data_IF_076042469249
#
_entry.id   IF_076042469249
#
_cell.length_a   1.000
_cell.length_b   1.000
_cell.length_c   1.000
_cell.angle_alpha   90.00
_cell.angle_beta   90.00
_cell.angle_gamma   90.00
#
_symmetry.space_group_name_H-M   'P 1'
#
loop_
_entity.id
_entity.type
_entity.pdbx_description
1 polymer ?
#
# COMPACT_ATOMS: atom_id res chain seq x y z
N UNK A 1 30.55 -36.23 40.30
CA UNK A 1 31.04 -34.68 40.00
C UNK A 1 31.12 -35.06 38.39
N UNK A 2 30.01 -34.21 37.22
CA UNK A 2 30.58 -33.84 35.90
C UNK A 2 29.35 -33.13 35.79
N UNK A 3 28.99 -31.96 35.77
CA UNK A 3 28.03 -31.84 35.08
C UNK A 3 28.20 -31.75 33.43
N UNK A 4 26.73 -32.58 33.11
CA UNK A 4 26.11 -31.98 31.62
C UNK A 4 24.78 -31.02 32.06
N UNK A 5 25.26 -30.28 31.72
CA UNK A 5 23.83 -28.99 31.67
C UNK A 5 23.18 -28.91 30.24
N UNK A 6 22.56 -29.86 29.33
CA UNK A 6 21.85 -29.90 27.93
C UNK A 6 20.77 -28.66 28.17
N UNK A 7 21.39 -27.91 27.81
CA UNK A 7 20.56 -26.38 27.74
C UNK A 7 19.99 -26.80 26.06
N UNK A 8 18.93 -27.37 26.33
CA UNK A 8 18.05 -27.52 24.64
C UNK A 8 16.78 -26.71 25.02
N UNK A 9 17.22 -25.37 25.58
CA UNK A 9 15.91 -24.24 25.39
C UNK A 9 15.85 -24.12 23.93
N UNK A 10 15.77 -24.87 22.53
CA UNK A 10 14.92 -24.36 21.73
C UNK A 10 14.16 -23.53 21.48
N UNK A 11 14.47 -22.39 21.92
CA UNK A 11 13.44 -21.25 21.38
C UNK A 11 13.01 -21.52 19.78
N UNK A 12 11.55 -21.71 19.18
CA UNK A 12 11.27 -21.65 18.08
C UNK A 12 11.47 -19.87 18.10
N UNK A 13 12.81 -19.54 17.46
CA UNK A 13 12.90 -18.19 16.85
C UNK A 13 12.30 -18.76 15.68
N UNK A 14 11.45 -17.63 15.26
CA UNK A 14 11.19 -17.30 14.02
C UNK A 14 12.19 -16.37 12.92
N UNK A 15 13.48 -17.02 12.88
CA UNK A 15 14.55 -17.01 12.47
C UNK A 15 14.60 -17.19 10.85
N UNK A 16 13.34 -17.11 10.38
CA UNK A 16 12.77 -17.06 8.81
C UNK A 16 12.92 -16.13 8.22
N UNK A 17 13.85 -15.65 7.28
CA UNK A 17 13.57 -14.67 6.35
C UNK A 17 12.46 -14.25 5.36
N UNK A 18 11.78 -15.40 5.37
CA UNK A 18 10.66 -15.16 4.13
C UNK A 18 9.64 -14.49 4.12
N UNK A 19 9.08 -13.80 5.41
CA UNK A 19 8.18 -13.33 5.32
C UNK A 19 8.77 -11.34 4.57
N UNK A 20 9.84 -11.38 5.22
CA UNK A 20 10.74 -10.19 4.83
C UNK A 20 11.43 -10.19 3.12
N UNK A 21 11.71 -11.62 2.75
CA UNK A 21 12.30 -11.43 1.56
C UNK A 21 10.80 -11.57 0.76
N UNK A 22 9.65 -12.34 0.33
CA UNK A 22 8.47 -11.87 0.49
C UNK A 22 7.89 -10.54 0.25
N UNK A 23 8.21 -9.50 1.10
CA UNK A 23 7.85 -8.03 0.98
C UNK A 23 8.64 -7.38 0.21
N UNK A 24 9.77 -7.71 0.19
CA UNK A 24 11.04 -7.08 -0.86
C UNK A 24 10.92 -7.46 -2.33
N UNK A 25 10.65 -8.47 -2.29
CA UNK A 25 10.50 -8.99 -3.79
C UNK A 25 9.80 -8.42 -4.84
N UNK A 26 8.42 -8.03 -4.73
CA UNK A 26 7.79 -6.99 -5.69
C UNK A 26 8.36 -5.61 -6.18
N UNK A 27 8.97 -5.05 -5.22
CA UNK A 27 10.21 -4.13 -5.43
C UNK A 27 11.82 -4.04 -5.97
N UNK A 28 11.92 -5.90 -6.27
CA UNK A 28 13.26 -6.06 -6.57
C UNK A 28 13.05 -6.57 -7.89
N UNK A 29 11.56 -7.08 -8.04
CA UNK A 29 11.66 -7.62 -9.79
C UNK A 29 11.12 -6.27 -10.42
N UNK A 30 10.31 -5.25 -10.03
CA UNK A 30 9.97 -4.26 -10.17
C UNK A 30 10.65 -3.14 -10.66
N UNK A 31 11.63 -2.96 -10.33
CA UNK A 31 13.43 -2.05 -10.59
C UNK A 31 13.64 -2.04 -12.25
N UNK A 32 13.55 -2.93 -12.76
CA UNK A 32 13.45 -2.78 -14.60
C UNK A 32 12.39 -2.23 -15.17
N UNK A 33 11.22 -2.51 -14.41
CA UNK A 33 9.76 -1.87 -14.92
C UNK A 33 9.40 -0.35 -14.27
N UNK A 34 10.54 0.03 -13.49
CA UNK A 34 9.89 1.48 -12.67
C UNK A 34 10.40 2.75 -13.45
N UNK A 35 9.99 3.34 -14.09
CA UNK A 35 10.44 4.55 -14.83
C UNK A 35 11.71 5.57 -13.89
N UNK A 36 11.12 5.82 -12.96
CA UNK A 36 12.01 6.89 -11.78
C UNK A 36 13.26 5.98 -10.95
N UNK A 37 13.77 4.41 -11.32
CA UNK A 37 14.57 4.24 -10.45
C UNK A 37 16.26 4.41 -10.67
N UNK A 38 16.30 5.17 -11.81
CA UNK A 38 17.47 5.27 -12.37
C UNK A 38 18.68 6.42 -11.37
N UNK A 39 18.11 7.09 -11.10
CA UNK A 39 18.59 8.04 -10.33
C UNK A 39 17.95 8.27 -8.56
N UNK A 40 19.07 8.80 -7.61
CA UNK A 40 18.91 8.30 -6.20
C UNK A 40 17.76 8.79 -5.67
N UNK A 41 17.18 10.15 -6.51
CA UNK A 41 16.09 10.82 -5.81
C UNK A 41 14.48 10.43 -6.77
N UNK A 42 14.85 9.87 -7.69
CA UNK A 42 13.68 8.81 -8.49
C UNK A 42 13.55 7.28 -7.48
N UNK A 43 14.67 6.74 -6.88
CA UNK A 43 14.67 5.96 -6.33
C UNK A 43 13.84 5.93 -4.64
N UNK A 44 14.26 7.15 -4.10
CA UNK A 44 13.52 7.68 -3.21
C UNK A 44 11.78 8.23 -3.01
N UNK A 45 11.57 8.46 -4.32
CA UNK A 45 9.87 8.75 -4.98
C UNK A 45 9.61 7.60 -4.74
N UNK A 46 10.14 6.57 -5.63
CA UNK A 46 9.58 5.33 -5.75
C UNK A 46 9.71 4.38 -4.43
N UNK A 47 9.92 4.70 -3.63
CA UNK A 47 9.98 3.92 -1.93
C UNK A 47 8.85 4.79 -1.31
N UNK A 48 8.48 6.33 -1.58
CA UNK A 48 7.56 6.97 -0.58
C UNK A 48 6.46 5.91 -1.24
N UNK A 49 6.15 5.76 -2.70
CA UNK A 49 4.94 5.74 -3.24
C UNK A 49 4.41 4.29 -2.90
N UNK A 50 5.83 3.02 -3.01
CA UNK A 50 5.31 2.32 -2.48
C UNK A 50 4.89 2.12 -1.11
N UNK A 51 5.80 2.57 0.12
CA UNK A 51 5.13 2.84 1.43
C UNK A 51 3.49 3.29 1.58
N UNK A 52 3.22 3.94 1.12
CA UNK A 52 1.60 4.76 0.35
C UNK A 52 0.95 3.46 -0.04
N UNK A 53 1.21 2.64 -0.88
CA UNK A 53 0.77 1.44 -1.12
C UNK A 53 0.53 0.23 -0.23
N UNK A 54 2.03 -0.21 0.38
CA UNK A 54 1.59 -1.25 1.52
C UNK A 54 0.98 -0.55 2.49
N UNK A 55 0.77 1.07 3.10
CA UNK A 55 0.07 1.21 3.90
C UNK A 55 -1.28 1.28 3.58
N UNK A 56 -1.87 1.81 2.75
CA UNK A 56 -3.19 1.73 2.29
C UNK A 56 -3.80 -0.46 2.14
N UNK A 57 -2.64 -1.35 1.54
CA UNK A 57 -3.13 -2.69 1.81
C UNK A 57 -3.50 -3.31 3.21
N UNK A 58 -2.21 -2.58 4.17
CA UNK A 58 -2.18 -2.78 5.11
C UNK A 58 -3.71 -2.55 6.14
N UNK A 59 -4.28 -1.82 5.72
CA UNK A 59 -5.69 -0.92 6.08
C UNK A 59 -6.74 -0.85 5.40
N UNK A 60 -6.27 -1.63 4.42
CA UNK A 60 -8.09 -2.41 3.69
C UNK A 60 -8.34 -1.70 3.02
N UNK A 61 -7.52 -0.41 2.63
CA UNK A 61 -8.26 0.45 1.50
C UNK A 61 -7.84 0.40 0.60
N UNK A 62 -9.01 0.73 -0.84
CA UNK A 62 -8.52 0.46 -1.88
C UNK A 62 -7.29 1.71 -3.01
N UNK A 63 -6.26 0.84 -2.69
CA UNK A 63 -5.13 1.41 -3.12
C UNK A 63 -5.37 2.71 -3.88
N UNK A 64 -5.81 2.34 -5.76
CA UNK A 64 -6.09 3.32 -7.13
C UNK A 64 -6.23 4.40 -5.82
N UNK A 65 -7.91 4.70 -5.57
CA UNK A 65 -8.67 5.86 -4.95
C UNK A 65 -7.59 6.34 -3.73
N UNK A 66 -7.20 5.87 -2.85
CA UNK A 66 -6.11 6.24 -2.11
C UNK A 66 -5.16 7.20 -2.50
N UNK A 67 -4.51 6.44 -3.44
CA UNK A 67 -3.49 7.45 -4.35
C UNK A 67 -3.80 8.50 -4.84
N UNK A 68 -4.95 8.87 -5.92
CA UNK A 68 -5.65 9.35 -6.17
C UNK A 68 -6.06 10.70 -5.44
N UNK A 69 -6.49 10.02 -4.05
CA UNK A 69 -7.22 11.03 -3.32
C UNK A 69 -5.85 12.08 -2.87
N UNK A 70 -4.86 11.43 -2.46
CA UNK A 70 -3.71 12.00 -1.76
C UNK A 70 -2.65 13.02 -2.81
N UNK A 71 -2.78 12.58 -3.75
CA UNK A 71 -2.79 13.00 -4.76
C UNK A 71 -3.10 14.66 -5.28
N UNK A 72 -4.63 14.30 -4.78
CA UNK A 72 -5.29 15.64 -5.34
C UNK A 72 -5.54 16.26 -3.95
N UNK A 73 -4.89 16.14 -2.76
CA UNK A 73 -5.00 16.92 -1.64
C UNK A 73 -3.26 17.89 -1.29
N UNK A 74 -2.58 17.00 -2.54
CA UNK A 74 -1.02 18.00 -2.63
C UNK A 74 -0.55 17.74 -1.39
N UNK A 75 0.00 16.48 -0.15
CA UNK A 75 0.26 17.27 1.03
C UNK A 75 1.59 18.45 0.75
N UNK A 76 2.24 19.29 1.48
CA UNK A 76 3.05 20.08 0.87
C UNK A 76 3.72 19.97 2.56
N UNK A 77 5.31 20.35 2.60
CA UNK A 77 6.27 20.66 3.90
C UNK A 77 6.20 21.20 4.64
N UNK A 78 4.82 22.28 4.38
CA UNK A 78 4.14 22.96 5.10
C UNK A 78 3.08 22.67 6.46
N UNK A 79 2.37 21.30 6.14
CA UNK A 79 1.64 20.83 6.37
C UNK A 79 2.08 20.20 7.98
N UNK A 80 0.95 20.39 8.85
CA UNK A 80 1.47 19.89 10.05
C UNK A 80 1.51 18.63 10.44
N UNK A 81 2.04 17.58 11.62
CA UNK A 81 1.73 15.89 11.86
C UNK A 81 0.34 15.65 11.96
N UNK A 82 -0.15 16.64 12.17
CA UNK A 82 -1.95 16.44 12.98
C UNK A 82 -3.02 16.66 11.36
N UNK A 83 -2.57 17.13 10.72
CA UNK A 83 -2.77 17.58 9.11
C UNK A 83 -2.45 16.23 8.49
N UNK A 84 -1.33 15.80 8.29
CA UNK A 84 -0.87 14.78 7.74
C UNK A 84 -1.48 13.66 8.39
N UNK A 85 -2.31 13.44 9.85
CA UNK A 85 -2.75 12.14 10.02
C UNK A 85 -4.31 12.21 9.66
N UNK A 86 -4.66 13.37 9.18
CA UNK A 86 -6.07 13.49 8.39
C UNK A 86 -5.88 12.94 7.06
N UNK A 87 -4.84 12.66 6.94
CA UNK A 87 -4.68 12.14 5.11
C UNK A 87 -4.42 10.70 5.34
N UNK A 88 -4.28 10.06 6.43
CA UNK A 88 -4.06 9.07 6.72
C UNK A 88 -4.68 7.16 6.39
N UNK A 89 -4.54 6.27 5.84
CA UNK A 89 -5.49 5.51 5.55
C UNK A 89 -6.33 4.62 6.85
N UNK A 90 -5.76 5.41 7.88
CA UNK A 90 -6.17 4.40 9.15
C UNK A 90 -7.50 5.74 9.37
N UNK A 91 -7.57 6.94 9.14
CA UNK A 91 -8.49 7.83 9.51
C UNK A 91 -10.12 7.47 8.46
N UNK A 92 -11.17 7.49 9.48
CA UNK A 92 -12.05 7.14 9.04
C UNK A 92 -13.21 7.59 8.00
N UNK A 93 -12.69 9.44 8.11
CA UNK A 93 -13.05 9.92 6.84
C UNK A 93 -12.84 9.68 5.78
N UNK A 94 -11.69 9.39 5.66
CA UNK A 94 -10.59 9.01 4.67
C UNK A 94 -10.98 7.59 4.18
N UNK A 95 -11.50 6.77 4.65
CA UNK A 95 -11.75 5.49 4.59
C UNK A 95 -13.37 5.65 3.86
N UNK A 96 -14.16 6.12 4.30
CA UNK A 96 -15.67 6.72 4.36
C UNK A 96 -15.90 7.24 2.69
N UNK A 97 -15.03 8.38 2.25
CA UNK A 97 -14.77 9.09 1.31
C UNK A 97 -14.38 8.19 0.39
N UNK A 98 -13.65 6.85 0.36
CA UNK A 98 -12.57 5.99 -0.69
C UNK A 98 -13.64 5.07 -0.60
N UNK A 99 -14.56 4.77 -0.23
CA UNK A 99 -15.74 3.75 -0.05
C UNK A 99 -16.77 4.40 -1.37
N UNK A 100 -16.84 5.24 -0.87
CA UNK A 100 -17.93 5.83 -1.44
C UNK A 100 -17.68 5.77 -3.45
N UNK A 101 -16.02 6.50 -3.32
CA UNK A 101 -15.67 6.58 -4.51
C UNK A 101 -15.81 5.28 -5.68
N UNK A 102 -15.26 4.11 -4.48
CA UNK A 102 -15.30 2.63 -4.96
C UNK A 102 -16.51 2.46 -6.05
N UNK A 103 -17.76 3.05 -4.82
CA UNK A 103 -19.12 2.49 -5.31
C UNK A 103 -19.48 3.72 -6.11
N UNK A 104 -19.21 4.41 -6.20
CA UNK A 104 -19.66 5.38 -7.71
C UNK A 104 -19.09 4.58 -8.66
N UNK A 105 -17.57 4.28 -8.44
CA UNK A 105 -17.29 3.42 -9.47
C UNK A 105 -17.51 2.43 -10.04
N UNK A 106 -17.93 1.31 -9.31
CA UNK A 106 -18.72 0.74 -9.61
C UNK A 106 -20.14 0.52 -10.21
N UNK A 107 -20.84 1.39 -9.90
CA UNK A 107 -21.71 1.54 -10.14
C UNK A 107 -22.44 2.13 -11.73
N UNK A 108 -21.08 3.43 -12.03
CA UNK A 108 -20.85 3.77 -13.31
C UNK A 108 -20.29 2.36 -14.53
N UNK A 109 -19.31 1.61 -13.90
CA UNK A 109 -19.36 -0.01 -14.53
C UNK A 109 -20.52 -0.82 -15.04
N UNK A 110 -21.44 -0.76 -14.23
CA UNK A 110 -22.91 -2.02 -14.02
C UNK A 110 -23.89 -0.48 -15.47
N UNK A 111 -23.97 0.39 -14.79
CA UNK A 111 -24.92 1.00 -15.91
C UNK A 111 -24.56 1.32 -16.90
N UNK A 112 -22.85 1.08 -17.67
CA UNK A 112 -22.10 1.30 -18.92
C UNK A 112 -22.30 -0.28 -19.48
N UNK A 113 -22.72 -1.20 -18.91
CA UNK A 113 -22.84 -2.74 -19.40
C UNK A 113 -24.22 -3.07 -19.43
N UNK A 114 -25.40 -2.23 -19.15
CA UNK A 114 -26.85 -2.44 -19.22
C UNK A 114 -27.45 -1.52 -21.07
N UNK A 115 -26.16 -1.29 -21.73
CA UNK A 115 -26.62 -1.10 -22.48
C UNK A 115 -27.11 -1.92 -23.63
N UNK A 116 -28.47 -2.12 -24.61
CA UNK A 116 -29.03 -3.35 -25.28
C UNK A 116 -27.87 -3.00 -26.58
N UNK A 117 -27.45 -3.86 -26.86
CA UNK A 117 -26.76 -3.99 -28.38
C UNK A 117 -28.37 -4.27 -28.95
N UNK A 118 -28.07 -2.67 -30.07
CA UNK A 118 -29.12 -2.83 -31.12
C UNK A 118 -29.23 -4.20 -31.93
N UNK A 119 -29.96 -5.05 -31.68
CA UNK A 119 -29.98 -6.03 -33.07
C UNK A 119 -30.39 -5.00 -34.52
N UNK A 120 -29.40 -5.59 -35.20
CA UNK A 120 -30.23 -5.19 -36.36
C UNK A 120 -30.23 -6.89 -37.70
#
# INVERSE_FOLDING_TARGET
>A
PLLSVHLSRRWPLQFSNNLSENAIRPFTVGRKNWLFCDTPNGAQASAVVYTMVEMAKANGVNVYHYLTYLLEKVPNDRMSDDELELLAPWNETVKAEIEHRVNESNQLYVNCQGAPATEK
#
